data_IF_214870828616
#
_entry.id   IF_214870828616
#
_cell.length_a   1.000
_cell.length_b   1.000
_cell.length_c   1.000
_cell.angle_alpha   90.00
_cell.angle_beta   90.00
_cell.angle_gamma   90.00
#
_symmetry.space_group_name_H-M   'P 1'
#
loop_
_entity.id
_entity.type
_entity.pdbx_description
1 polymer ?
#
# COMPACT_ATOMS: atom_id res chain seq x y z
N UNK A 1 8.79 17.24 -3.97
CA UNK A 1 7.45 16.95 -4.59
C UNK A 1 6.77 16.89 -3.89
N UNK A 2 6.21 15.65 -3.85
CA UNK A 2 4.67 15.35 -2.98
C UNK A 2 4.43 15.39 -1.35
N UNK A 3 5.59 15.60 -0.53
CA UNK A 3 5.76 16.46 0.57
C UNK A 3 5.03 18.07 0.21
N UNK A 4 5.91 18.65 -0.97
CA UNK A 4 5.58 19.79 -0.89
C UNK A 4 3.93 20.52 -1.33
N UNK A 5 3.65 19.68 -1.83
CA UNK A 5 1.96 19.33 -2.46
C UNK A 5 1.18 19.35 -1.38
N UNK A 6 1.47 18.26 -0.28
CA UNK A 6 1.01 18.25 1.03
C UNK A 6 0.72 19.32 1.78
N UNK A 7 1.76 19.98 2.29
CA UNK A 7 1.88 21.30 3.01
C UNK A 7 1.15 22.46 2.19
N UNK A 8 1.54 22.50 0.79
CA UNK A 8 1.06 23.63 0.62
C UNK A 8 -0.97 23.20 0.18
N UNK A 9 -1.79 22.06 0.17
CA UNK A 9 -2.93 21.85 0.23
C UNK A 9 -3.68 22.02 1.73
N UNK A 10 -2.39 21.85 2.83
CA UNK A 10 -2.69 21.75 4.14
C UNK A 10 -3.06 23.39 4.20
N UNK A 11 -2.02 24.59 4.07
CA UNK A 11 -2.34 25.33 4.18
C UNK A 11 -3.31 26.52 3.56
N UNK A 12 -4.08 25.46 2.31
CA UNK A 12 -4.92 25.92 1.21
C UNK A 12 -5.87 26.23 2.07
N UNK A 13 -6.48 25.22 3.08
CA UNK A 13 -7.66 24.29 3.39
C UNK A 13 -8.02 24.77 4.69
N UNK A 14 -6.64 25.46 5.70
CA UNK A 14 -6.42 25.36 7.08
C UNK A 14 -7.77 26.48 6.90
N UNK A 15 -8.26 27.40 6.62
CA UNK A 15 -9.57 28.18 7.15
C UNK A 15 -10.80 27.17 7.07
N UNK A 16 -10.76 26.45 5.99
CA UNK A 16 -11.81 25.39 5.91
C UNK A 16 -12.04 24.58 6.83
N UNK A 17 -10.50 24.17 7.44
CA UNK A 17 -10.73 23.03 8.53
C UNK A 17 -10.95 23.70 9.69
N UNK A 18 -10.33 24.55 10.18
CA UNK A 18 -10.67 25.37 11.07
C UNK A 18 -12.32 25.72 11.23
N UNK A 19 -13.09 25.99 10.48
CA UNK A 19 -14.58 26.66 10.36
C UNK A 19 -15.29 24.66 10.86
N UNK A 20 -15.12 23.82 9.97
CA UNK A 20 -15.57 22.58 9.94
C UNK A 20 -14.80 21.91 11.86
N UNK A 21 -13.97 22.07 11.75
CA UNK A 21 -13.25 21.52 13.20
C UNK A 21 -14.36 22.23 14.16
N UNK A 22 -14.62 23.30 14.00
CA UNK A 22 -15.56 24.10 15.42
C UNK A 22 -16.77 24.19 15.26
N UNK A 23 -17.45 23.46 14.21
CA UNK A 23 -19.02 23.28 13.51
C UNK A 23 -19.67 22.36 15.20
N UNK A 24 -20.48 22.42 15.61
CA UNK A 24 -21.01 21.46 16.71
C UNK A 24 -22.20 20.41 15.63
N UNK A 25 -22.14 19.04 16.55
CA UNK A 25 -22.56 17.70 15.92
C UNK A 25 -22.06 17.16 14.56
N UNK A 26 -21.41 17.94 14.12
CA UNK A 26 -19.99 16.99 13.40
C UNK A 26 -18.39 16.68 13.85
N UNK A 27 -17.81 15.30 13.29
CA UNK A 27 -16.63 15.29 13.54
C UNK A 27 -16.19 15.19 12.35
N UNK A 28 -15.17 16.03 11.81
CA UNK A 28 -14.21 16.44 10.26
C UNK A 28 -12.76 15.56 10.25
N UNK A 29 -12.45 15.01 9.66
CA UNK A 29 -11.04 14.15 8.77
C UNK A 29 -10.92 14.51 7.92
N UNK A 30 -9.36 14.98 7.44
CA UNK A 30 -9.22 15.17 5.98
C UNK A 30 -7.69 14.55 5.96
N UNK A 31 -7.53 14.05 4.68
CA UNK A 31 -6.30 13.60 4.23
C UNK A 31 -5.62 14.41 2.76
N UNK A 32 -5.23 15.19 3.22
CA UNK A 32 -5.09 16.27 1.45
C UNK A 32 -6.00 16.72 1.15
N UNK A 33 -6.67 15.78 -0.26
CA UNK A 33 -8.04 16.33 -0.90
C UNK A 33 -9.25 15.28 -0.20
N UNK A 34 -8.94 14.36 0.43
CA UNK A 34 -9.94 13.26 0.87
C UNK A 34 -10.66 13.79 2.35
N UNK A 35 -11.81 14.14 1.64
CA UNK A 35 -12.94 14.92 3.07
C UNK A 35 -13.57 13.45 3.60
N UNK A 36 -13.79 13.63 5.24
CA UNK A 36 -14.81 12.04 5.63
C UNK A 36 -15.29 13.06 7.03
N UNK A 37 -16.65 13.05 6.73
CA UNK A 37 -17.69 14.14 7.93
C UNK A 37 -18.50 12.79 8.55
N UNK A 38 -18.48 12.39 10.41
CA UNK A 38 -19.71 12.30 10.48
C UNK A 38 -20.07 13.03 11.43
N UNK A 39 -22.04 12.71 10.97
CA UNK A 39 -22.98 13.71 11.90
C UNK A 39 -23.89 13.01 11.31
N UNK A 40 -25.43 13.72 11.98
CA UNK A 40 -26.53 12.93 12.64
C UNK A 40 -26.94 12.68 10.92
N UNK A 41 -27.63 11.57 10.48
CA UNK A 41 -27.84 11.01 9.47
C UNK A 41 -29.14 12.54 8.90
N UNK A 42 -30.17 12.87 9.78
CA UNK A 42 -30.88 13.90 9.46
C UNK A 42 -29.82 15.15 8.65
N UNK A 43 -28.99 15.67 9.62
CA UNK A 43 -28.15 16.70 8.96
C UNK A 43 -27.30 16.47 7.62
N UNK A 44 -27.13 15.00 7.03
CA UNK A 44 -26.29 14.56 6.58
C UNK A 44 -25.79 15.37 5.12
N UNK A 45 -27.64 16.22 4.61
CA UNK A 45 -27.46 16.55 3.37
C UNK A 45 -27.27 18.01 3.57
N UNK A 46 -27.42 18.74 4.24
CA UNK A 46 -27.49 19.62 5.12
C UNK A 46 -25.63 20.36 4.75
N UNK A 47 -25.19 19.66 5.67
CA UNK A 47 -23.96 19.48 6.14
C UNK A 47 -23.31 19.02 4.29
N UNK A 48 -23.13 18.35 4.11
CA UNK A 48 -22.63 18.41 2.87
C UNK A 48 -22.95 19.43 1.96
N UNK A 49 -23.99 20.14 1.72
CA UNK A 49 -24.31 21.52 0.81
C UNK A 49 -23.93 22.39 1.53
N UNK A 50 -22.95 22.82 2.49
CA UNK A 50 -22.68 24.10 3.21
C UNK A 50 -20.69 23.96 2.73
N UNK A 51 -20.48 22.19 2.76
CA UNK A 51 -19.05 21.62 2.41
C UNK A 51 -18.86 22.67 1.05
N UNK A 52 -19.88 21.71 0.24
CA UNK A 52 -19.79 22.16 -1.09
C UNK A 52 -19.46 23.68 -1.35
N UNK A 53 -20.46 24.70 -0.36
CA UNK A 53 -20.25 26.01 -1.10
C UNK A 53 -18.76 26.35 -0.43
N UNK A 54 -18.72 25.93 0.93
CA UNK A 54 -16.97 26.50 1.55
C UNK A 54 -16.06 26.22 0.86
N UNK A 55 -16.01 25.52 -0.40
CA UNK A 55 -14.72 24.70 -1.10
C UNK A 55 -15.06 25.14 -2.24
N UNK A 56 -16.39 25.53 -2.79
CA UNK A 56 -16.94 26.60 -4.02
C UNK A 56 -16.31 27.92 -4.10
N UNK A 57 -16.52 28.44 -2.56
CA UNK A 57 -15.94 29.95 -2.16
C UNK A 57 -14.73 30.27 -2.34
N UNK A 58 -13.74 29.26 -2.49
CA UNK A 58 -12.03 29.44 -2.51
C UNK A 58 -11.50 28.93 -3.97
N UNK A 59 -12.38 28.56 -4.87
CA UNK A 59 -12.35 28.19 -6.19
C UNK A 59 -11.98 26.82 -6.26
N UNK A 60 -12.26 25.93 -5.06
CA UNK A 60 -12.45 24.22 -5.51
C UNK A 60 -13.36 23.52 -5.67
N UNK A 61 -13.33 22.71 -6.60
CA UNK A 61 -14.88 21.84 -7.03
C UNK A 61 -14.80 20.34 -6.41
N UNK A 62 -15.72 20.53 -5.07
CA UNK A 62 -16.22 18.95 -4.80
C UNK A 62 -17.69 18.02 -5.88
N UNK A 63 -16.95 17.04 -6.21
CA UNK A 63 -18.24 16.25 -7.03
C UNK A 63 -19.32 16.38 -5.95
N UNK A 64 -20.29 16.40 -6.82
CA UNK A 64 -22.00 16.21 -5.99
C UNK A 64 -22.29 14.44 -5.49
N UNK A 65 -22.32 14.42 -4.19
CA UNK A 65 -22.60 13.33 -3.87
C UNK A 65 -24.08 12.62 -4.34
N UNK A 66 -24.94 13.44 -4.59
CA UNK A 66 -26.03 12.74 -5.44
C UNK A 66 -25.84 12.64 -7.13
N UNK A 67 -24.98 12.99 -7.95
CA UNK A 67 -24.76 13.54 -9.32
C UNK A 67 -23.73 11.94 -9.72
N UNK A 68 -22.47 12.30 -8.50
CA UNK A 68 -21.66 11.11 -8.66
C UNK A 68 -20.86 10.51 -7.56
N UNK A 69 -22.08 9.57 -6.90
CA UNK A 69 -21.97 8.82 -5.88
C UNK A 69 -20.33 7.74 -5.93
N UNK A 70 -19.97 7.77 -6.80
CA UNK A 70 -18.49 6.78 -7.16
C UNK A 70 -17.57 8.13 -6.46
N UNK A 71 -17.73 9.21 -6.94
CA UNK A 71 -16.38 10.20 -6.13
C UNK A 71 -16.64 10.91 -4.77
N UNK A 72 -18.00 11.21 -4.82
CA UNK A 72 -18.86 11.61 -3.40
C UNK A 72 -19.77 10.82 -2.76
N UNK A 73 -20.48 10.84 -1.16
CA UNK A 73 -21.55 10.03 -1.16
C UNK A 73 -21.88 10.60 0.55
N UNK A 74 -22.98 10.07 0.59
CA UNK A 74 -24.04 10.16 1.97
C UNK A 74 -24.26 9.03 2.28
N UNK A 75 -24.22 8.28 2.87
CA UNK A 75 -24.70 7.08 3.70
C UNK A 75 -24.48 6.89 5.19
N UNK A 76 -25.43 6.01 5.94
CA UNK A 76 -25.40 5.53 6.82
C UNK A 76 -24.00 4.54 7.14
N UNK A 77 -23.54 4.99 8.76
CA UNK A 77 -21.90 4.35 8.76
C UNK A 77 -22.82 2.60 8.90
N UNK A 78 -23.17 2.12 9.24
CA UNK A 78 -23.94 0.73 8.86
C UNK A 78 -23.66 -0.06 7.61
N UNK A 79 -24.21 0.95 6.83
CA UNK A 79 -23.90 0.78 5.15
C UNK A 79 -22.75 0.40 4.69
N UNK A 80 -21.55 1.03 5.39
CA UNK A 80 -20.37 1.00 5.01
C UNK A 80 -19.61 1.80 4.82
N UNK A 81 -18.72 2.37 4.61
CA UNK A 81 -17.85 3.41 3.57
C UNK A 81 -16.62 3.25 3.45
N UNK A 82 -15.69 4.05 2.47
CA UNK A 82 -14.54 3.79 1.88
C UNK A 82 -13.54 5.17 2.27
N UNK A 83 -12.31 4.87 2.83
CA UNK A 83 -11.87 5.96 3.19
C UNK A 83 -10.27 5.46 2.67
N UNK A 84 -9.73 6.06 2.73
CA UNK A 84 -7.87 6.21 2.46
C UNK A 84 -7.96 4.40 1.66
N UNK A 85 -8.29 4.36 0.76
CA UNK A 85 -8.40 3.30 0.50
C UNK A 85 -8.69 1.68 1.39
N UNK A 86 -9.02 1.96 2.35
CA UNK A 86 -9.61 1.46 3.13
C UNK A 86 -11.48 1.68 3.25
N UNK A 87 -11.78 0.19 3.78
CA UNK A 87 -13.57 -0.18 3.84
C UNK A 87 -13.89 -0.38 5.31
N UNK A 88 -14.82 0.23 5.46
CA UNK A 88 -14.97 -0.01 6.89
C UNK A 88 -16.91 -0.29 6.76
N UNK A 89 -16.69 -1.40 7.97
CA UNK A 89 -18.05 -1.92 8.02
C UNK A 89 -18.28 -2.78 9.37
N UNK A 90 -19.31 -1.43 10.12
CA UNK A 90 -19.07 -1.84 11.69
C UNK A 90 -17.64 -1.86 12.08
N UNK A 91 -17.10 -3.33 13.05
CA UNK A 91 -16.11 -2.80 13.43
C UNK A 91 -15.10 -3.92 12.41
N UNK A 92 -15.20 -4.17 11.10
CA UNK A 92 -14.43 -4.62 10.25
C UNK A 92 -13.87 -3.55 9.64
N UNK A 93 -12.48 -3.62 9.43
CA UNK A 93 -11.89 -2.67 8.47
C UNK A 93 -10.88 -3.10 7.44
N UNK A 94 -10.90 -3.32 5.76
CA UNK A 94 -10.64 -4.21 4.79
C UNK A 94 -10.57 -3.08 4.00
N UNK A 95 -9.52 -3.54 3.23
CA UNK A 95 -9.06 -3.19 1.59
C UNK A 95 -10.01 -3.02 0.49
N UNK A 96 -10.56 -1.88 0.14
CA UNK A 96 -11.44 -1.77 -1.44
C UNK A 96 -11.20 -3.37 -2.43
N UNK A 97 -12.06 -3.29 -2.71
CA UNK A 97 -11.97 -4.70 -3.98
C UNK A 97 -11.09 -4.22 -5.32
N UNK A 98 -10.95 -3.06 -5.49
CA UNK A 98 -10.09 -2.58 -6.52
C UNK A 98 -8.80 -2.65 -6.21
N UNK A 99 -7.76 -2.21 -4.86
CA UNK A 99 -7.13 -2.46 -4.43
C UNK A 99 -6.68 -4.01 -4.30
N UNK A 100 -7.59 -4.85 -3.62
CA UNK A 100 -6.95 -6.06 -3.60
C UNK A 100 -6.79 -6.70 -5.22
N UNK A 101 -8.06 -6.15 -5.97
CA UNK A 101 -7.99 -7.07 -7.55
C UNK A 101 -6.44 -6.57 -8.12
N UNK A 102 -6.27 -5.00 -7.93
CA UNK A 102 -4.74 -4.94 -8.44
C UNK A 102 -3.82 -5.67 -8.22
N UNK A 103 -3.80 -6.13 -6.45
CA UNK A 103 -2.84 -7.18 -5.69
C UNK A 103 -2.72 -8.69 -6.44
N UNK A 104 -3.96 -8.88 -6.77
CA UNK A 104 -3.87 -10.68 -7.46
C UNK A 104 -3.43 -10.29 -8.71
N UNK A 105 -3.79 -9.10 -9.26
CA UNK A 105 -3.29 -8.75 -11.08
C UNK A 105 -1.89 -8.77 -10.97
N UNK A 106 -1.39 -8.43 -9.87
CA UNK A 106 0.08 -8.01 -9.76
C UNK A 106 0.79 -9.17 -9.56
N UNK A 107 0.50 -10.02 -8.57
CA UNK A 107 0.72 -11.77 -8.68
C UNK A 107 0.68 -12.05 -9.73
N UNK A 108 -0.29 -12.49 -10.50
CA UNK A 108 -0.52 -13.27 -11.75
C UNK A 108 0.33 -12.82 -12.54
N UNK A 109 0.41 -11.38 -12.61
CA UNK A 109 1.69 -10.85 -13.51
C UNK A 109 3.25 -11.42 -13.43
N UNK A 110 3.32 -11.59 -11.71
CA UNK A 110 5.16 -12.34 -11.53
C UNK A 110 4.93 -13.59 -12.07
N UNK A 111 3.77 -14.50 -11.99
CA UNK A 111 4.09 -15.65 -12.58
C UNK A 111 3.96 -15.76 -14.14
N UNK A 112 3.65 -14.91 -14.87
CA UNK A 112 3.60 -14.90 -16.36
C UNK A 112 4.52 -14.13 -16.88
N UNK A 113 5.20 -13.79 -16.18
CA UNK A 113 6.64 -13.22 -16.77
C UNK A 113 7.76 -14.48 -16.32
N UNK A 114 7.39 -15.28 -15.36
CA UNK A 114 7.92 -16.06 -15.20
C UNK A 114 7.80 -16.95 -16.30
N UNK A 115 7.04 -17.36 -16.88
CA UNK A 115 6.16 -18.11 -18.07
C UNK A 115 7.31 -18.17 -19.12
N UNK A 116 7.07 -16.75 -19.68
CA UNK A 116 7.45 -15.91 -21.00
C UNK A 116 8.78 -15.61 -20.83
N UNK A 117 9.73 -15.99 -19.87
CA UNK A 117 11.16 -15.39 -19.38
C UNK A 117 12.05 -16.46 -20.51
N UNK A 118 13.01 -16.30 -21.00
CA UNK A 118 14.08 -16.60 -21.56
C UNK A 118 14.59 -17.22 -20.71
N UNK A 119 14.98 -17.00 -19.71
CA UNK A 119 15.38 -18.04 -18.39
C UNK A 119 14.46 -17.75 -17.36
N UNK A 120 14.44 -19.34 -17.27
CA UNK A 120 13.56 -19.69 -16.14
C UNK A 120 14.36 -19.39 -14.50
N UNK A 121 13.86 -19.01 -13.94
CA UNK A 121 14.42 -19.75 -12.38
C UNK A 121 13.24 -19.20 -11.35
N UNK A 122 13.14 -20.37 -10.76
CA UNK A 122 12.28 -20.78 -10.02
C UNK A 122 12.69 -19.59 -8.28
N UNK A 123 13.74 -19.46 -8.39
CA UNK A 123 14.61 -18.99 -6.90
C UNK A 123 14.13 -17.71 -7.52
N UNK A 124 14.30 -16.88 -8.46
CA UNK A 124 13.96 -15.19 -9.33
C UNK A 124 12.33 -14.97 -8.88
N UNK A 125 11.94 -16.18 -9.32
CA UNK A 125 9.75 -16.52 -9.24
C UNK A 125 9.32 -16.18 -7.82
N UNK A 126 10.29 -17.37 -6.98
CA UNK A 126 9.98 -16.90 -5.14
C UNK A 126 10.25 -15.71 -5.01
N UNK A 127 11.52 -15.18 -5.16
CA UNK A 127 11.82 -13.92 -4.21
C UNK A 127 11.05 -13.10 -4.85
N UNK A 128 10.64 -12.67 -6.09
CA UNK A 128 9.53 -11.81 -6.07
C UNK A 128 8.47 -11.76 -5.82
N UNK A 129 7.93 -13.04 -5.73
CA UNK A 129 6.57 -13.71 -4.75
C UNK A 129 6.73 -12.74 -3.81
N UNK A 130 8.15 -13.74 -2.93
CA UNK A 130 7.92 -13.17 -1.39
C UNK A 130 8.23 -11.71 -1.15
N UNK A 131 8.82 -11.05 -1.82
CA UNK A 131 8.98 -9.81 -2.01
C UNK A 131 7.19 -8.70 -2.57
N UNK A 132 6.63 -9.42 -3.22
CA UNK A 132 5.14 -8.93 -3.27
C UNK A 132 4.56 -8.90 -1.93
N UNK A 133 4.85 -10.60 -1.66
CA UNK A 133 3.49 -10.54 -0.48
C UNK A 133 3.98 -9.42 0.99
N UNK A 134 5.42 -9.94 1.06
CA UNK A 134 5.74 -9.17 2.48
C UNK A 134 6.23 -7.84 2.20
N UNK A 135 6.42 -7.64 0.90
CA UNK A 135 7.22 -5.84 0.86
C UNK A 135 8.87 -6.25 1.33
N UNK A 136 9.43 -4.74 1.71
CA UNK A 136 10.47 -4.56 2.35
C UNK A 136 11.27 -3.57 2.41
N UNK A 137 11.70 -3.16 3.33
CA UNK A 137 12.25 -1.88 4.05
C UNK A 137 13.08 -1.58 2.87
N UNK A 138 13.46 0.05 2.33
CA UNK A 138 14.13 0.20 0.96
C UNK A 138 14.12 2.11 1.43
N UNK A 139 15.54 2.29 1.34
CA UNK A 139 15.71 3.89 1.48
C UNK A 139 14.61 4.08 2.48
N UNK A 140 15.06 3.65 4.29
CA UNK A 140 14.27 3.94 4.96
C UNK A 140 12.95 4.47 4.67
N UNK A 141 12.65 3.28 3.56
CA UNK A 141 11.29 3.51 3.89
C UNK A 141 10.07 2.01 3.76
N UNK A 142 8.89 1.71 4.53
CA UNK A 142 8.63 0.37 3.98
C UNK A 142 7.82 0.42 3.02
N UNK A 143 8.22 -0.15 1.85
CA UNK A 143 7.42 -0.96 0.61
C UNK A 143 6.59 -2.13 0.41
N UNK A 144 5.29 -2.03 0.55
CA UNK A 144 4.60 -3.26 0.65
C UNK A 144 3.00 -3.13 0.28
N UNK A 145 2.51 -3.96 -0.13
CA UNK A 145 0.50 -3.90 0.41
C UNK A 145 0.41 -4.02 1.53
N UNK A 146 1.26 -4.36 2.47
CA UNK A 146 1.14 -4.95 3.64
C UNK A 146 1.20 -4.00 5.02
N UNK A 147 2.09 -3.10 4.53
CA UNK A 147 2.70 -2.11 5.34
C UNK A 147 1.56 -0.71 5.27
N UNK A 148 1.38 -0.81 3.37
CA UNK A 148 0.14 0.25 3.20
C UNK A 148 -0.90 -0.35 4.41
N UNK A 149 -1.34 -1.24 4.05
CA UNK A 149 -2.45 -1.84 4.54
C UNK A 149 -2.43 -1.87 5.86
N UNK A 150 -1.64 -2.18 6.79
CA UNK A 150 -1.42 -2.14 7.91
C UNK A 150 -2.57 -2.00 9.00
N UNK A 151 -3.52 -1.13 9.23
CA UNK A 151 -4.65 -1.02 9.86
C UNK A 151 -5.62 -1.93 9.55
N UNK A 152 -5.92 -2.79 8.57
CA UNK A 152 -6.66 -4.12 8.34
C UNK A 152 -6.90 -5.06 9.78
N UNK A 153 -8.27 -5.39 9.98
CA UNK A 153 -8.67 -6.69 10.43
C UNK A 153 -8.95 -7.66 10.34
N UNK A 154 -9.00 -7.95 9.15
CA UNK A 154 -9.49 -8.79 8.38
C UNK A 154 -8.72 -9.91 7.86
N UNK A 155 -8.96 -10.70 8.84
CA UNK A 155 -7.89 -12.01 8.77
C UNK A 155 -8.28 -12.81 7.97
N UNK A 156 -9.31 -13.02 7.03
CA UNK A 156 -10.04 -13.76 6.24
C UNK A 156 -9.75 -13.60 4.36
N UNK A 157 -10.09 -12.34 4.63
CA UNK A 157 -9.16 -11.47 3.44
C UNK A 157 -7.82 -12.28 3.62
N UNK A 158 -6.71 -11.74 4.22
CA UNK A 158 -5.17 -12.55 4.28
C UNK A 158 -5.44 -13.99 3.80
N UNK A 159 -6.23 -14.79 4.13
CA UNK A 159 -6.02 -16.33 3.98
C UNK A 159 -6.77 -16.71 2.65
N UNK A 160 -7.27 -15.80 1.99
CA UNK A 160 -8.24 -15.68 0.83
C UNK A 160 -6.99 -15.58 -0.10
N UNK A 161 -5.80 -14.72 0.41
CA UNK A 161 -4.96 -14.17 -0.98
C UNK A 161 -3.91 -15.19 -0.44
N UNK A 162 -3.53 -15.73 0.52
CA UNK A 162 -2.83 -17.02 0.48
C UNK A 162 -3.05 -18.29 -0.36
N UNK A 163 -4.78 -18.29 -0.19
CA UNK A 163 -4.98 -19.48 -1.18
C UNK A 163 -4.99 -18.91 -2.68
N UNK A 164 -5.00 -17.97 -2.93
CA UNK A 164 -4.94 -17.54 -3.94
C UNK A 164 -3.65 -18.03 -4.46
N UNK A 165 -2.16 -17.79 -4.04
CA UNK A 165 -1.40 -17.57 -4.30
C UNK A 165 -0.95 -19.20 -4.43
N UNK A 166 -1.81 -20.01 -3.65
CA UNK A 166 -1.50 -21.10 -3.42
C UNK A 166 -2.33 -22.26 -4.97
N UNK A 167 -3.36 -21.73 -5.24
CA UNK A 167 -4.25 -21.98 -7.17
C UNK A 167 -3.34 -21.36 -7.77
N UNK A 168 -2.54 -20.37 -7.98
CA UNK A 168 -1.41 -19.89 -8.97
C UNK A 168 -0.31 -21.00 -8.94
N UNK A 169 0.23 -21.31 -7.36
CA UNK A 169 1.84 -21.97 -8.07
C UNK A 169 1.27 -23.08 -8.57
N UNK A 170 0.13 -24.01 -8.45
CA UNK A 170 -0.83 -25.19 -8.57
C UNK A 170 -1.04 -24.91 -10.42
N UNK A 171 -1.25 -24.01 -10.89
CA UNK A 171 -1.68 -23.50 -11.86
C UNK A 171 -0.70 -23.23 -12.89
N UNK A 172 0.46 -22.59 -12.73
CA UNK A 172 2.07 -22.53 -13.50
C UNK A 172 2.38 -23.61 -13.31
N UNK A 173 2.07 -24.64 -12.38
CA UNK A 173 3.25 -25.84 -12.21
C UNK A 173 4.59 -25.42 -11.92
N UNK A 174 5.25 -24.60 -10.88
CA UNK A 174 6.28 -24.52 -10.29
C UNK A 174 6.11 -25.18 -8.92
N UNK A 175 7.61 -25.52 -8.76
CA UNK A 175 7.67 -26.44 -7.05
C UNK A 175 7.88 -25.21 -6.04
N UNK A 176 7.27 -24.06 -6.24
CA UNK A 176 7.50 -23.20 -5.06
C UNK A 176 7.04 -22.97 -3.93
N UNK A 177 7.61 -22.46 -2.71
CA UNK A 177 6.61 -22.58 -1.83
C UNK A 177 6.92 -20.64 -1.20
N UNK A 178 5.71 -19.84 -1.61
CA UNK A 178 5.51 -18.80 -1.01
C UNK A 178 5.79 -18.60 0.39
N UNK A 179 6.26 -17.12 0.59
CA UNK A 179 5.81 -17.03 1.91
C UNK A 179 4.24 -16.53 2.39
N UNK A 180 3.89 -16.56 3.13
CA UNK A 180 1.97 -16.09 3.42
C UNK A 180 1.76 -14.48 3.81
N UNK A 181 0.93 -14.14 3.70
CA UNK A 181 0.36 -12.87 4.06
C UNK A 181 -0.08 -12.59 5.42
N UNK A 182 -0.47 -14.12 5.85
CA UNK A 182 -1.19 -14.29 7.27
C UNK A 182 0.09 -14.05 8.31
N UNK A 183 1.11 -14.80 7.50
CA UNK A 183 2.35 -14.81 8.58
C UNK A 183 3.15 -13.18 8.86
N UNK A 184 3.36 -12.91 7.47
CA UNK A 184 3.85 -11.35 6.99
C UNK A 184 3.16 -10.28 7.88
N UNK A 185 1.84 -9.99 7.75
CA UNK A 185 1.22 -9.37 8.45
C UNK A 185 0.97 -9.75 9.99
N UNK A 186 0.80 -10.48 10.64
CA UNK A 186 1.51 -11.25 12.56
C UNK A 186 3.26 -10.55 12.33
N UNK A 187 4.12 -11.00 11.69
CA UNK A 187 5.15 -10.55 11.57
C UNK A 187 5.57 -8.65 11.97
N UNK A 188 4.57 -8.24 10.72
CA UNK A 188 4.76 -6.68 10.56
C UNK A 188 3.53 -6.25 11.92
N UNK A 189 2.61 -6.73 12.73
CA UNK A 189 1.97 -5.96 13.52
C UNK A 189 2.74 -6.38 14.88
N UNK A 190 3.67 -7.34 15.51
CA UNK A 190 4.06 -7.42 16.45
C UNK A 190 5.64 -7.62 16.34
N UNK A 191 6.22 -7.41 15.58
CA UNK A 191 7.25 -7.40 15.46
C UNK A 191 8.11 -7.31 14.45
N UNK A 192 7.41 -5.67 13.59
CA UNK A 192 8.26 -5.28 12.82
C UNK A 192 9.86 -4.43 12.37
N UNK A 193 10.68 -4.49 14.51
CA UNK A 193 11.99 -3.86 14.08
C UNK A 193 12.67 -5.11 13.94
N UNK A 194 12.48 -6.43 14.52
CA UNK A 194 13.43 -7.88 14.95
C UNK A 194 12.63 -8.65 13.82
N UNK A 195 12.07 -8.72 13.30
CA UNK A 195 11.72 -9.70 11.77
C UNK A 195 12.39 -10.15 10.95
N UNK A 196 13.12 -10.98 10.93
CA UNK A 196 13.71 -11.56 9.31
C UNK A 196 12.93 -11.89 8.30
N UNK A 197 11.92 -11.87 8.33
CA UNK A 197 10.94 -12.39 7.54
C UNK A 197 10.48 -11.52 6.70
N UNK A 198 10.60 -10.59 6.66
CA UNK A 198 10.25 -9.18 6.11
C UNK A 198 12.04 -8.55 5.46
N UNK A 199 12.23 -8.82 4.51
CA UNK A 199 13.62 -8.20 4.18
C UNK A 199 13.50 -6.60 4.20
N UNK A 200 15.10 -6.33 4.81
CA UNK A 200 15.34 -4.71 5.18
C UNK A 200 16.67 -4.70 4.03
N UNK A 201 16.51 -4.21 3.00
CA UNK A 201 18.08 -3.74 1.72
C UNK A 201 19.05 -2.94 2.69
N UNK A 202 18.03 -1.80 2.93
CA UNK A 202 19.55 -1.18 4.03
C UNK A 202 20.02 -1.36 4.73
N UNK A 203 19.76 -2.80 5.31
CA UNK A 203 20.64 -3.62 6.31
C UNK A 203 21.75 -4.44 5.65
N UNK A 204 22.05 -4.62 4.30
CA UNK A 204 22.59 -5.34 3.53
C UNK A 204 23.96 -5.01 3.55
N UNK A 205 24.45 -6.03 4.55
CA UNK A 205 26.20 -6.31 3.72
C UNK A 205 26.77 -6.51 2.30
N UNK A 206 27.65 -5.91 1.75
CA UNK A 206 28.20 -6.10 0.18
C UNK A 206 27.85 -7.63 0.00
N UNK A 207 28.48 -8.54 1.16
CA UNK A 207 28.40 -9.96 0.90
C UNK A 207 27.08 -10.67 0.63
N UNK A 208 25.86 -9.86 1.01
CA UNK A 208 24.18 -9.96 1.40
C UNK A 208 24.08 -9.03 -0.60
N UNK A 209 24.55 -8.24 -0.48
CA UNK A 209 24.13 -7.67 -1.99
C UNK A 209 24.84 -8.88 -3.17
N UNK A 210 25.92 -9.35 -3.02
CA UNK A 210 26.43 -9.73 -4.18
C UNK A 210 25.86 -11.17 -3.74
N UNK A 211 25.26 -12.06 -3.12
CA UNK A 211 24.41 -12.99 -2.64
C UNK A 211 23.34 -13.06 -4.30
N UNK A 212 22.59 -11.59 -3.12
CA UNK A 212 21.37 -11.14 -4.21
C UNK A 212 21.40 -11.06 -5.59
N UNK A 213 22.74 -10.79 -6.02
CA UNK A 213 22.98 -10.45 -7.43
C UNK A 213 23.63 -11.39 -8.56
N UNK A 214 24.20 -12.45 -7.76
CA UNK A 214 24.48 -13.65 -8.28
C UNK A 214 23.00 -14.93 -8.12
N UNK A 215 22.40 -14.99 -7.19
CA UNK A 215 21.14 -16.07 -7.24
C UNK A 215 20.09 -15.68 -8.00
N UNK A 216 19.79 -14.13 -7.75
CA UNK A 216 18.62 -14.24 -8.50
C UNK A 216 18.56 -13.27 -9.50
N UNK A 217 19.92 -12.63 -9.84
CA UNK A 217 19.93 -11.97 -11.04
C UNK A 217 21.20 -12.65 -12.32
N UNK A 218 21.55 -13.41 -11.60
CA UNK A 218 22.54 -14.05 -12.73
C UNK A 218 23.56 -13.98 -12.86
N UNK A 219 23.62 -11.94 -12.22
CA UNK A 219 25.05 -11.48 -12.50
C UNK A 219 26.82 -12.08 -12.00
N UNK A 220 27.57 -12.22 -12.74
CA UNK A 220 29.03 -12.88 -12.56
C UNK A 220 29.62 -11.31 -11.85
N UNK A 221 29.73 -11.46 -10.44
CA UNK A 221 30.14 -10.60 -10.15
C UNK A 221 31.72 -10.41 -9.35
N UNK A 222 32.87 -11.28 -9.94
CA UNK A 222 33.84 -11.97 -9.57
C UNK A 222 34.88 -10.57 -10.01
N UNK A 223 34.53 -9.69 -10.75
CA UNK A 223 35.23 -8.72 -11.40
C UNK A 223 34.44 -7.40 -10.69
N UNK A 224 33.44 -6.73 -9.96
CA UNK A 224 32.84 -6.01 -9.74
C UNK A 224 33.46 -5.86 -8.36
N UNK A 225 34.22 -4.18 -8.56
CA UNK A 225 34.23 -3.95 -7.28
C UNK A 225 33.15 -3.35 -6.41
N UNK A 226 33.62 -3.13 -5.06
CA UNK A 226 32.06 -2.57 -3.86
C UNK A 226 31.71 -2.14 -4.45
N UNK A 227 32.09 -0.68 -4.72
CA UNK A 227 31.09 0.68 -5.44
C UNK A 227 30.06 0.12 -6.58
N UNK A 228 30.47 -0.98 -7.53
CA UNK A 228 29.51 -1.60 -8.85
C UNK A 228 28.42 -2.18 -8.37
N UNK A 229 29.06 -3.19 -7.28
CA UNK A 229 28.07 -4.01 -6.66
C UNK A 229 27.06 -3.38 -6.22
N UNK A 230 27.48 -1.93 -4.80
CA UNK A 230 26.32 -1.72 -4.67
C UNK A 230 25.27 -1.15 -5.50
N UNK A 231 26.10 -0.25 -6.42
CA UNK A 231 25.21 0.46 -7.70
C UNK A 231 24.29 -0.30 -8.74
N UNK A 232 24.70 -1.53 -8.56
CA UNK A 232 23.97 -2.31 -9.37
C UNK A 232 23.21 -3.49 -8.72
N UNK A 233 23.43 -3.37 -7.52
CA UNK A 233 21.97 -3.48 -6.61
C UNK A 233 21.08 -2.87 -6.38
N UNK A 234 21.20 -1.14 -5.94
CA UNK A 234 20.81 -0.59 -5.58
C UNK A 234 19.78 0.00 -7.08
N UNK A 235 20.39 -0.14 -8.22
CA UNK A 235 19.63 -0.14 -9.52
C UNK A 235 18.52 -1.53 -9.81
N UNK A 236 18.85 -2.34 -9.09
CA UNK A 236 17.68 -4.00 -9.80
C UNK A 236 16.88 -3.66 -8.56
N UNK A 237 16.84 -3.45 -7.05
CA UNK A 237 16.08 -3.07 -6.26
C UNK A 237 14.89 -2.29 -6.83
N UNK A 238 15.81 -1.01 -6.99
CA UNK A 238 15.29 0.27 -6.83
C UNK A 238 13.90 -0.05 -8.39
N UNK A 239 14.40 -1.29 -9.10
CA UNK A 239 13.44 -1.45 -9.97
C UNK A 239 12.57 -2.74 -9.80
N UNK A 240 12.70 -3.48 -9.17
CA UNK A 240 11.31 -4.47 -8.39
C UNK A 240 10.70 -3.47 -7.31
N UNK A 241 11.04 -2.54 -6.82
CA UNK A 241 10.17 -1.81 -5.33
C UNK A 241 9.67 -0.62 -5.98
N UNK A 242 9.38 -0.67 -7.60
CA UNK A 242 9.09 0.71 -7.80
C UNK A 242 7.21 0.57 -7.98
N UNK A 243 7.10 -0.32 -8.51
CA UNK A 243 5.88 -0.71 -8.33
C UNK A 243 4.88 -1.07 -6.79
N UNK A 244 5.42 -1.48 -6.13
CA UNK A 244 5.31 -1.37 -4.57
C UNK A 244 5.00 -0.26 -3.97
N UNK A 245 3.48 -0.55 -3.23
CA UNK A 245 2.68 0.48 -2.43
C UNK A 245 3.45 0.90 -1.23
N UNK A 246 4.01 2.80 -1.28
CA UNK A 246 5.10 3.25 0.01
C UNK A 246 3.88 3.52 0.91
N UNK A 247 4.54 2.98 2.03
CA UNK A 247 3.98 3.46 3.49
C UNK A 247 3.50 5.04 3.50
N UNK A 248 2.66 5.85 3.87
CA UNK A 248 2.87 7.41 4.02
C UNK A 248 3.87 7.51 5.30
N UNK A 249 3.97 6.21 6.46
CA UNK A 249 4.73 6.87 7.41
C UNK A 249 6.21 6.12 6.81
N UNK A 250 7.36 7.12 7.05
CA UNK A 250 8.30 6.73 7.25
C UNK A 250 8.83 5.61 7.97
N UNK A 251 9.94 4.90 7.85
CA UNK A 251 10.13 3.81 8.81
C UNK A 251 10.83 4.64 9.80
N UNK A 252 11.60 5.31 9.88
CA UNK A 252 12.00 6.26 10.99
C UNK A 252 11.47 6.38 12.28
N UNK A 253 12.68 5.86 13.38
CA UNK A 253 11.98 5.66 14.68
C UNK A 253 11.33 6.71 15.25
N UNK A 254 11.01 6.47 16.55
CA UNK A 254 10.63 7.33 17.43
C UNK A 254 11.43 8.17 17.84
#
# INVERSE_FOLDING_TARGET
>A
MELETAILAAIYLSNIDKKLKAMHGIKYYRYVDDVLIFCDISEAKKVSDDVIRMFSGIGLKIYDPVKNPEKSSIGSIADGFNYLGYQFFGNRVTVRAGSVEKLKNSLVSIFTSYKYSKQKSEDFLLWRLNLRITGCVYENKSKGWLFFFAEINDEILLHALDSYVAKLVKRFDVDVSPKKFVRAFKELSYRKYETKYIPNFDNYSLEKMRAVLVEYFGLKVEEYQDEEIEFEFKKRISRQVKDLQIDVKDFSYS
#
